data_IF_648397653517
#
_entry.id   IF_648397653517
#
_cell.length_a   1.000
_cell.length_b   1.000
_cell.length_c   1.000
_cell.angle_alpha   90.00
_cell.angle_beta   90.00
_cell.angle_gamma   90.00
#
_symmetry.space_group_name_H-M   'P 1'
#
loop_
_entity.id
_entity.type
_entity.pdbx_description
1 polymer ?
#
# COMPACT_ATOMS: atom_id res chain seq x y z
N UNK A 1 -1.44 4.39 1.60
CA UNK A 1 -1.62 3.99 0.19
C UNK A 1 -1.98 3.05 -0.57
N UNK A 2 -1.99 3.19 -1.47
CA UNK A 2 -2.91 1.93 -2.64
C UNK A 2 -1.76 2.06 -4.00
N UNK A 3 -2.15 0.67 -4.50
CA UNK A 3 -1.33 0.74 -5.69
C UNK A 3 -2.49 0.74 -7.19
N UNK A 4 -1.47 1.14 -8.25
CA UNK A 4 -2.75 1.00 -9.40
C UNK A 4 -3.87 0.07 -9.81
N UNK A 5 -3.33 -1.09 -9.36
CA UNK A 5 -4.20 -2.51 -9.50
C UNK A 5 -5.48 -2.10 -8.31
N UNK A 6 -5.28 -1.31 -7.36
CA UNK A 6 -6.63 -1.35 -6.46
C UNK A 6 -6.94 -0.19 -7.14
N UNK A 7 -6.30 0.77 -7.80
CA UNK A 7 -7.09 1.50 -7.59
C UNK A 7 -8.01 1.61 -9.29
N UNK A 8 -7.36 0.89 -10.02
CA UNK A 8 -8.38 0.53 -11.38
C UNK A 8 -9.36 -0.82 -10.58
N UNK A 9 -9.06 -1.50 -9.92
CA UNK A 9 -10.18 -2.34 -8.90
C UNK A 9 -11.11 -2.08 -8.51
N UNK A 10 -11.02 -1.04 -7.21
CA UNK A 10 -11.95 -0.44 -6.86
C UNK A 10 -12.37 1.18 -6.72
N UNK A 11 -12.01 1.67 -6.99
CA UNK A 11 -12.00 3.16 -6.85
C UNK A 11 -11.69 3.92 -5.80
N UNK A 12 -10.98 3.36 -4.51
CA UNK A 12 -11.01 3.41 -3.44
C UNK A 12 -11.26 5.20 -3.08
N UNK A 13 -12.17 5.49 -2.17
CA UNK A 13 -12.31 6.88 -1.54
C UNK A 13 -11.08 7.27 -0.39
N UNK A 14 -10.38 6.38 0.22
CA UNK A 14 -9.61 6.18 1.18
C UNK A 14 -9.32 7.08 2.42
N UNK A 15 -10.68 8.08 2.43
CA UNK A 15 -11.17 8.62 3.36
C UNK A 15 -11.70 8.45 4.48
N UNK A 16 -11.74 9.03 5.62
CA UNK A 16 -11.92 8.81 6.90
C UNK A 16 -13.76 9.20 7.12
N UNK A 17 -14.84 8.14 7.16
CA UNK A 17 -15.63 7.90 6.88
C UNK A 17 -16.39 7.57 7.96
N UNK A 18 -18.01 8.69 8.88
CA UNK A 18 -18.63 8.38 9.59
C UNK A 18 -17.79 8.33 11.26
N UNK A 19 -17.00 9.20 11.25
CA UNK A 19 -16.35 9.96 12.71
C UNK A 19 -16.74 11.49 12.30
N UNK A 20 -16.92 11.89 13.33
CA UNK A 20 -16.97 13.34 13.10
C UNK A 20 -15.62 13.90 13.86
N UNK A 21 -15.62 15.14 13.37
CA UNK A 21 -13.92 15.67 14.48
C UNK A 21 -12.74 14.99 13.40
N UNK A 22 -13.10 14.21 12.72
CA UNK A 22 -11.34 12.81 12.17
C UNK A 22 -10.72 13.76 11.62
N UNK A 23 -9.29 13.69 11.81
CA UNK A 23 -8.20 14.14 10.73
C UNK A 23 -8.02 13.18 9.81
N UNK A 24 -8.26 13.70 8.61
CA UNK A 24 -8.16 12.91 7.12
C UNK A 24 -6.64 12.94 6.91
N UNK A 25 -6.29 11.33 6.48
CA UNK A 25 -5.11 10.95 6.10
C UNK A 25 -4.68 11.60 4.83
N UNK A 26 -3.36 12.06 4.77
CA UNK A 26 -2.65 12.00 3.50
C UNK A 26 -3.19 10.72 2.49
N UNK A 27 -4.13 11.10 1.26
CA UNK A 27 -4.62 9.52 0.29
C UNK A 27 -3.23 9.61 -0.13
N UNK A 28 -2.50 8.12 -0.91
CA UNK A 28 -1.59 8.14 -2.02
C UNK A 28 -1.58 7.36 -2.69
N UNK A 29 -1.75 7.39 -3.80
CA UNK A 29 -1.95 6.33 -5.15
C UNK A 29 -0.49 5.96 -5.30
N UNK A 30 -0.02 4.78 -6.04
CA UNK A 30 1.40 4.60 -6.41
C UNK A 30 0.55 4.37 -7.68
N UNK A 31 0.92 5.24 -8.54
CA UNK A 31 0.59 4.83 -10.23
C UNK A 31 1.72 4.85 -11.35
N UNK A 32 2.46 4.42 -10.96
CA UNK A 32 3.93 4.24 -11.61
C UNK A 32 4.10 4.77 -13.51
N UNK A 33 2.55 4.61 -14.05
CA UNK A 33 2.60 4.75 -15.42
C UNK A 33 1.31 5.69 -15.48
N UNK A 34 1.01 6.54 -14.34
CA UNK A 34 -0.12 7.53 -14.71
C UNK A 34 -1.07 7.24 -15.53
N UNK A 35 -1.85 6.19 -15.30
CA UNK A 35 -2.76 5.12 -16.16
C UNK A 35 -3.89 5.11 -15.72
N UNK A 36 -3.87 4.86 -14.18
CA UNK A 36 -4.78 4.47 -12.99
C UNK A 36 -6.02 5.32 -12.65
N UNK A 37 -5.46 6.66 -12.45
CA UNK A 37 -6.07 7.54 -11.75
C UNK A 37 -6.80 8.03 -12.61
N UNK A 38 -7.76 8.18 -12.93
CA UNK A 38 -8.76 8.89 -14.04
C UNK A 38 -8.88 10.10 -13.74
N UNK A 39 -9.61 10.98 -14.38
CA UNK A 39 -10.15 12.81 -13.85
C UNK A 39 -10.92 12.39 -13.30
N UNK A 40 -11.76 11.74 -12.98
CA UNK A 40 -13.36 11.33 -12.12
C UNK A 40 -13.21 10.45 -11.11
N UNK A 41 -11.71 10.12 -10.90
CA UNK A 41 -11.49 8.78 -9.66
C UNK A 41 -11.79 9.70 -8.26
N UNK A 42 -12.81 8.86 -7.47
CA UNK A 42 -13.00 9.16 -6.48
C UNK A 42 -12.22 9.72 -5.42
N UNK A 43 -11.00 9.38 -5.36
CA UNK A 43 -9.56 9.71 -4.92
C UNK A 43 -9.08 11.47 -5.24
N UNK A 44 -9.77 11.92 -5.82
CA UNK A 44 -9.51 13.29 -6.27
C UNK A 44 -10.11 13.55 -5.63
N UNK A 45 -11.42 13.79 -5.27
CA UNK A 45 -12.18 14.68 -4.49
C UNK A 45 -11.62 15.14 -3.54
N UNK A 46 -12.70 16.48 -2.99
CA UNK A 46 -12.09 17.36 -1.54
C UNK A 46 -12.01 16.47 -0.23
N UNK A 47 -12.57 15.72 -0.47
CA UNK A 47 -12.66 14.94 0.95
C UNK A 47 -11.34 14.69 1.91
N UNK A 48 -10.28 14.87 1.40
CA UNK A 48 -8.96 14.67 1.61
C UNK A 48 -7.93 14.76 1.08
N UNK A 49 -6.25 15.43 1.57
CA UNK A 49 -5.55 15.62 0.54
C UNK A 49 -5.12 14.52 -0.17
N UNK A 50 -4.87 14.41 -1.55
CA UNK A 50 -4.16 13.90 -2.29
C UNK A 50 -3.07 13.57 -2.74
N UNK A 51 -2.15 12.51 -3.02
CA UNK A 51 -0.86 12.61 -3.79
C UNK A 51 -0.72 11.68 -4.55
N UNK A 52 -0.90 12.02 -6.21
CA UNK A 52 0.08 10.43 -6.75
C UNK A 52 1.16 10.66 -7.14
N UNK A 53 1.83 9.43 -6.79
CA UNK A 53 3.05 9.21 -7.14
C UNK A 53 3.27 8.39 -8.39
N UNK A 54 3.66 9.13 -9.35
CA UNK A 54 4.44 8.54 -10.56
C UNK A 54 5.87 8.65 -11.03
N UNK A 55 5.67 7.67 -12.21
CA UNK A 55 7.48 7.56 -12.76
C UNK A 55 7.69 9.03 -13.42
N UNK A 56 8.79 9.70 -13.20
CA UNK A 56 9.53 10.74 -13.95
C UNK A 56 9.50 10.56 -15.66
N UNK A 57 9.30 9.87 -16.32
CA UNK A 57 9.12 9.74 -17.76
C UNK A 57 7.56 9.47 -17.64
N UNK A 58 7.05 9.64 -17.05
CA UNK A 58 5.29 8.85 -17.17
C UNK A 58 4.34 10.42 -17.27
N UNK A 59 3.15 10.63 -17.91
CA UNK A 59 2.48 11.39 -18.32
C UNK A 59 0.84 10.95 -17.93
N UNK A 60 0.83 11.61 -16.18
CA UNK A 60 -0.59 11.43 -15.53
C UNK A 60 -1.76 11.98 -16.76
N UNK A 61 -2.90 11.10 -16.75
CA UNK A 61 -4.57 12.01 -17.13
C UNK A 61 -5.01 13.06 -16.50
N UNK A 62 -5.03 13.45 -14.89
CA UNK A 62 -5.61 13.78 -13.86
C UNK A 62 -4.38 14.91 -13.59
N UNK A 63 -5.15 15.98 -13.28
CA UNK A 63 -4.74 17.36 -13.07
C UNK A 63 -4.55 17.26 -11.15
N UNK A 64 -4.71 16.28 -10.44
CA UNK A 64 -4.14 16.34 -8.90
C UNK A 64 -2.87 16.24 -8.69
N UNK A 65 -2.73 16.44 -7.34
CA UNK A 65 -1.41 16.74 -7.35
C UNK A 65 -0.46 15.69 -7.61
N UNK A 66 0.45 15.77 -7.92
CA UNK A 66 1.92 14.65 -8.52
C UNK A 66 2.80 14.72 -8.23
N UNK A 67 3.82 13.66 -7.73
CA UNK A 67 5.06 13.53 -7.44
C UNK A 67 5.47 12.01 -8.33
N UNK A 68 6.66 12.71 -8.83
CA UNK A 68 7.59 12.48 -9.47
C UNK A 68 9.13 11.54 -9.25
N UNK A 69 8.53 10.02 -9.39
CA UNK A 69 9.70 9.39 -8.79
C UNK A 69 10.68 8.44 -9.92
N UNK A 70 11.57 8.07 -9.37
CA UNK A 70 12.46 7.04 -10.00
C UNK A 70 11.90 5.81 -9.98
N UNK A 71 11.86 5.28 -11.35
CA UNK A 71 11.89 3.72 -11.36
C UNK A 71 13.20 2.66 -10.58
N UNK A 72 12.04 1.61 -10.19
CA UNK A 72 12.63 0.47 -9.60
C UNK A 72 12.13 -0.53 -9.99
N UNK A 73 12.76 -1.80 -9.67
CA UNK A 73 12.30 -3.39 -10.55
C UNK A 73 10.50 -3.30 -9.92
N UNK A 74 10.02 -3.47 -10.46
CA UNK A 74 8.51 -3.67 -10.52
C UNK A 74 7.38 -2.32 -10.10
N UNK A 75 8.20 -1.55 -10.40
CA UNK A 75 7.52 -0.15 -10.35
C UNK A 75 8.15 1.20 -9.56
N UNK A 76 7.67 2.10 -8.87
CA UNK A 76 8.75 3.28 -8.55
C UNK A 76 9.57 3.13 -7.03
N UNK A 77 10.64 3.44 -7.30
CA UNK A 77 11.09 3.84 -6.19
C UNK A 77 11.18 3.47 -4.14
N UNK A 78 10.76 3.05 -4.00
CA UNK A 78 10.18 2.52 -2.42
C UNK A 78 10.53 3.56 -1.52
N UNK A 79 11.52 3.57 -1.29
CA UNK A 79 12.91 4.61 -0.40
C UNK A 79 12.55 5.86 -0.77
N UNK A 80 12.40 6.59 -2.10
CA UNK A 80 12.04 7.74 -2.44
C UNK A 80 11.02 8.21 -2.09
N UNK A 81 9.87 7.59 -2.33
CA UNK A 81 8.35 7.82 -2.25
C UNK A 81 8.61 7.95 -0.24
N UNK A 82 9.28 7.27 0.57
CA UNK A 82 8.64 6.86 1.92
C UNK A 82 9.31 8.56 2.02
N UNK A 83 11.01 8.95 1.98
CA UNK A 83 11.73 10.21 1.92
C UNK A 83 10.64 11.15 1.50
N UNK A 84 10.11 11.52 0.55
CA UNK A 84 9.33 12.37 -0.25
C UNK A 84 7.72 12.34 0.84
N UNK A 85 7.05 11.54 1.35
CA UNK A 85 6.30 11.47 2.20
C UNK A 85 6.57 12.00 3.91
N UNK A 86 7.91 11.77 4.23
CA UNK A 86 8.05 12.07 5.48
C UNK A 86 8.80 13.90 5.25
N UNK A 87 9.56 13.85 3.90
CA UNK A 87 9.84 15.36 4.01
C UNK A 87 7.98 16.35 4.29
N UNK A 88 7.30 15.79 3.43
CA UNK A 88 5.54 16.32 4.35
C UNK A 88 5.22 16.03 5.28
N UNK A 89 5.82 15.89 6.50
CA UNK A 89 5.69 15.26 7.38
C UNK A 89 5.14 14.26 7.85
N UNK A 90 4.53 13.28 7.21
CA UNK A 90 4.13 11.79 7.33
C UNK A 90 4.81 10.72 8.50
N UNK A 91 4.60 10.48 9.14
CA UNK A 91 5.08 9.95 10.07
C UNK A 91 5.00 8.27 10.03
N UNK A 92 3.85 7.88 9.47
CA UNK A 92 3.56 6.41 9.45
C UNK A 92 2.46 6.29 8.01
N UNK A 93 2.80 4.98 7.84
CA UNK A 93 1.92 4.52 6.72
C UNK A 93 1.01 3.75 6.56
N UNK A 94 -0.30 3.59 6.28
CA UNK A 94 -0.87 2.30 6.53
C UNK A 94 -0.61 1.72 4.48
N UNK A 95 -0.44 0.58 4.35
CA UNK A 95 -0.55 0.27 2.87
C UNK A 95 -1.56 -0.78 2.52
N UNK A 96 -2.55 -0.14 2.06
CA UNK A 96 -3.99 -0.93 1.78
C UNK A 96 -3.72 -1.24 0.10
N UNK A 97 -2.73 -1.47 -0.19
CA UNK A 97 -2.52 -1.72 -1.38
C UNK A 97 -2.40 -3.49 -1.69
N UNK A 98 -2.67 -3.90 -3.14
CA UNK A 98 -2.68 -5.06 -3.86
C UNK A 98 -1.01 -5.98 -3.57
N UNK A 99 -0.95 -6.91 -3.92
CA UNK A 99 0.49 -8.01 -3.51
C UNK A 99 1.51 -7.40 -4.00
N UNK A 100 1.49 -6.96 -5.25
CA UNK A 100 2.63 -6.44 -5.66
C UNK A 100 3.20 -5.31 -5.22
N UNK A 101 2.52 -4.49 -5.25
CA UNK A 101 2.79 -2.97 -3.89
C UNK A 101 3.26 -3.23 -2.73
N UNK A 102 2.73 -4.61 -2.30
CA UNK A 102 3.34 -5.06 -0.70
C UNK A 102 4.42 -5.77 -1.05
N UNK A 103 4.59 -6.61 -2.20
CA UNK A 103 6.04 -7.10 -2.24
C UNK A 103 7.21 -6.24 -2.66
N UNK A 104 7.22 -4.72 -3.33
CA UNK A 104 7.74 -3.92 -3.27
C UNK A 104 8.35 -3.02 -2.46
N UNK A 105 7.33 -2.91 -0.96
CA UNK A 105 7.75 -2.50 0.25
C UNK A 105 8.48 -3.65 1.13
N UNK A 106 8.51 -4.98 0.69
CA UNK A 106 8.97 -6.11 1.21
C UNK A 106 10.39 -5.97 0.76
N UNK A 107 10.10 -5.99 -0.60
CA UNK A 107 11.85 -6.08 -0.79
C UNK A 107 12.76 -4.94 -1.07
N UNK A 108 11.71 -3.74 -0.40
CA UNK A 108 12.46 -2.26 0.09
C UNK A 108 13.40 -2.36 1.28
N UNK A 109 12.62 -3.41 2.44
CA UNK A 109 12.65 -3.21 3.73
C UNK A 109 12.52 -2.29 4.50
N UNK A 110 10.37 -2.23 3.77
CA UNK A 110 10.53 -1.00 4.26
C UNK A 110 8.70 -1.45 4.96
N UNK A 111 9.05 -2.35 6.13
CA UNK A 111 7.35 -2.88 6.59
C UNK A 111 8.12 -3.08 7.95
N UNK A 112 7.37 -2.46 8.84
CA UNK A 112 7.29 -2.42 10.04
C UNK A 112 6.70 -3.68 11.11
N UNK A 113 5.74 -3.37 10.08
CA UNK A 113 3.99 -4.47 10.94
C UNK A 113 3.63 -4.81 10.01
N UNK A 114 2.88 -5.94 9.93
CA UNK A 114 1.67 -6.58 8.91
C UNK A 114 0.67 -6.70 10.21
N UNK A 115 -0.68 -6.43 9.32
CA UNK A 115 -2.22 -6.68 10.19
C UNK A 115 -2.97 -7.63 8.94
N UNK A 116 -2.94 -8.64 9.37
CA UNK A 116 -3.80 -9.66 8.64
C UNK A 116 -5.22 -9.92 8.96
N UNK A 117 -5.90 -10.21 8.09
CA UNK A 117 -7.25 -10.58 8.90
C UNK A 117 -7.45 -12.15 7.68
N UNK A 118 -7.94 -12.89 8.46
CA UNK A 118 -8.12 -14.58 8.11
C UNK A 118 -9.45 -14.72 8.14
N UNK A 119 -10.54 -14.61 7.42
CA UNK A 119 -11.78 -14.85 7.07
C UNK A 119 -12.06 -16.44 7.45
N UNK A 120 -12.65 -17.54 7.57
CA UNK A 120 -12.99 -18.61 8.25
C UNK A 120 -14.07 -19.08 6.59
N UNK A 121 -13.14 -19.13 5.37
CA UNK A 121 -13.86 -18.96 4.29
C UNK A 121 -12.81 -19.58 3.32
N UNK A 122 -13.45 -21.08 2.76
CA UNK A 122 -12.21 -21.67 1.42
C UNK A 122 -12.84 -20.99 0.38
N UNK A 123 -11.72 -20.58 -0.23
CA UNK A 123 -12.39 -19.64 -1.51
C UNK A 123 -11.89 -20.33 -3.17
N UNK A 124 -10.75 -21.39 -2.31
CA UNK A 124 -10.42 -22.21 -3.97
C UNK A 124 -9.60 -21.98 -4.35
N UNK A 125 -9.10 -21.12 -4.96
CA UNK A 125 -8.15 -19.72 -6.15
C UNK A 125 -8.52 -18.23 -5.71
N UNK A 126 -6.79 -17.51 -5.52
CA UNK A 126 -6.97 -16.60 -5.52
C UNK A 126 -6.25 -15.38 -6.08
N UNK A 127 -5.72 -14.47 -5.87
CA UNK A 127 -4.36 -13.72 -6.25
C UNK A 127 -3.71 -13.83 -4.60
N UNK A 128 -2.23 -14.39 -4.42
CA UNK A 128 -1.49 -14.14 -3.31
C UNK A 128 -1.63 -12.66 -2.69
N UNK A 129 -1.40 -13.03 -1.04
CA UNK A 129 -1.67 -11.82 -0.49
C UNK A 129 -0.20 -11.13 -0.45
N UNK A 130 0.52 -11.85 -1.18
CA UNK A 130 1.97 -10.76 -1.48
C UNK A 130 2.38 -11.20 -2.51
N UNK A 131 3.18 -10.61 -3.79
CA UNK A 131 3.71 -11.13 -4.95
C UNK A 131 4.91 -10.04 -5.08
N UNK A 132 6.29 -11.01 -5.31
CA UNK A 132 7.45 -10.42 -5.60
C UNK A 132 7.73 -10.69 -4.22
N UNK A 133 8.82 -9.66 -3.72
CA UNK A 133 9.32 -9.04 -2.65
C UNK A 133 10.41 -9.77 -2.12
N UNK A 134 11.08 -10.44 -3.32
CA UNK A 134 12.09 -11.45 -3.48
C UNK A 134 12.27 -12.83 -2.76
N UNK A 135 10.91 -13.12 -2.79
CA UNK A 135 10.98 -14.61 -1.85
C UNK A 135 10.29 -15.34 -3.09
N UNK A 136 11.36 -16.55 -3.03
CA UNK A 136 11.55 -17.38 -3.89
C UNK A 136 11.34 -19.20 -3.68
N UNK A 137 12.01 -19.09 -2.49
CA UNK A 137 11.98 -20.48 -2.11
C UNK A 137 11.32 -20.39 -0.36
N UNK A 138 10.77 -21.75 0.19
CA UNK A 138 10.24 -21.35 1.50
C UNK A 138 11.41 -21.41 2.62
N UNK A 139 13.14 -20.91 2.35
CA UNK A 139 14.00 -20.51 3.27
C UNK A 139 14.18 -19.07 3.06
N UNK A 140 13.82 -18.64 2.07
CA UNK A 140 13.34 -16.81 1.80
C UNK A 140 12.19 -16.00 2.41
N UNK A 141 11.44 -17.14 2.94
CA UNK A 141 10.25 -16.76 3.95
C UNK A 141 10.70 -15.59 4.95
N UNK A 142 9.88 -14.60 5.01
CA UNK A 142 9.70 -13.40 5.89
C UNK A 142 9.40 -14.65 7.13
N UNK A 143 9.88 -14.44 8.23
CA UNK A 143 9.32 -15.01 9.41
C UNK A 143 8.45 -14.02 10.29
N UNK A 144 7.04 -13.95 10.62
CA UNK A 144 6.59 -13.08 11.47
C UNK A 144 6.86 -13.19 13.03
N UNK A 145 7.17 -12.35 13.85
CA UNK A 145 6.72 -12.17 15.69
C UNK A 145 4.99 -11.81 15.94
N UNK A 146 4.29 -12.34 16.13
CA UNK A 146 3.02 -12.18 16.15
C UNK A 146 2.86 -12.00 17.65
N UNK A 147 2.51 -10.37 17.81
CA UNK A 147 1.87 -9.84 19.22
C UNK A 147 0.78 -9.89 19.84
N UNK A 148 -0.31 -10.21 18.14
CA UNK A 148 -1.57 -10.12 19.00
C UNK A 148 -2.57 -11.13 18.21
N UNK A 149 -3.18 -11.56 18.24
CA UNK A 149 -4.22 -12.15 17.59
C UNK A 149 -5.82 -12.37 17.99
N UNK A 150 -6.76 -11.41 18.04
CA UNK A 150 -7.50 -10.87 17.93
C UNK A 150 -9.04 -11.28 17.12
N UNK A 151 -10.08 -11.70 18.11
CA UNK A 151 -11.32 -12.17 16.80
C UNK A 151 -12.24 -10.96 16.84
N UNK A 152 -12.77 -10.65 15.41
CA UNK A 152 -13.52 -9.67 15.34
C UNK A 152 -14.68 -9.81 14.24
N UNK A 153 -15.15 -10.43 14.65
CA UNK A 153 -16.85 -10.76 14.29
C UNK A 153 -16.64 -12.08 14.10
N UNK A 154 -16.77 -12.82 12.77
CA UNK A 154 -16.34 -13.93 12.52
C UNK A 154 -14.78 -14.23 11.72
N UNK A 155 -13.72 -13.19 11.95
CA UNK A 155 -12.65 -13.18 11.60
C UNK A 155 -12.04 -13.10 12.51
N UNK A 156 -10.51 -13.52 12.27
CA UNK A 156 -9.32 -13.28 13.11
C UNK A 156 -8.40 -12.72 12.47
N UNK A 157 -7.81 -11.13 13.41
CA UNK A 157 -6.58 -9.75 12.97
C UNK A 157 -5.69 -10.88 13.71
N UNK A 158 -4.81 -10.93 13.01
CA UNK A 158 -3.05 -11.40 13.42
C UNK A 158 -2.15 -9.49 13.24
N UNK A 159 -1.73 -9.27 14.17
CA UNK A 159 -0.83 -8.28 14.30
C UNK A 159 0.43 -8.79 14.89
N UNK A 160 1.30 -8.95 13.69
CA UNK A 160 3.08 -9.12 13.68
C UNK A 160 4.17 -7.85 13.48
N UNK A 161 5.07 -8.22 13.91
CA UNK A 161 6.07 -7.80 13.08
C UNK A 161 7.28 -8.88 12.34
N UNK A 162 7.85 -8.03 11.71
CA UNK A 162 9.21 -8.66 10.93
C UNK A 162 10.25 -9.28 11.82
N UNK A 163 10.38 -10.30 12.06
CA UNK A 163 11.63 -10.64 12.97
C UNK A 163 13.13 -10.20 11.63
N UNK A 164 13.83 -9.58 12.94
CA UNK A 164 15.10 -9.17 11.73
C UNK A 164 16.02 -10.71 11.30
N UNK A 165 16.56 -10.28 9.94
CA UNK A 165 17.02 -11.75 9.60
C UNK A 165 18.66 -11.17 10.42
N UNK A 166 18.76 -12.35 11.37
CA UNK A 166 20.36 -12.88 11.31
C UNK A 166 21.32 -13.09 10.43
N UNK A 167 22.54 -12.31 10.37
CA UNK A 167 23.08 -11.97 9.43
C UNK A 167 24.65 -12.42 9.70
#
# INVERSE_FOLDING_TARGET
VVGSGTQRADDPHLAVRGIEGAVQPLRVVVDTNGTAVTPDARVLDDAAPTLIAVAEDSTPAHEGETVRLPRATGGLDIRTLLDVLHARGVRSVLLEGGPTLAGAFVAADCVDRVVGYLAPVLLGAGPAALDGGGITTITDALRLDVSETVRIGPDLRITATLVAKEH
#
